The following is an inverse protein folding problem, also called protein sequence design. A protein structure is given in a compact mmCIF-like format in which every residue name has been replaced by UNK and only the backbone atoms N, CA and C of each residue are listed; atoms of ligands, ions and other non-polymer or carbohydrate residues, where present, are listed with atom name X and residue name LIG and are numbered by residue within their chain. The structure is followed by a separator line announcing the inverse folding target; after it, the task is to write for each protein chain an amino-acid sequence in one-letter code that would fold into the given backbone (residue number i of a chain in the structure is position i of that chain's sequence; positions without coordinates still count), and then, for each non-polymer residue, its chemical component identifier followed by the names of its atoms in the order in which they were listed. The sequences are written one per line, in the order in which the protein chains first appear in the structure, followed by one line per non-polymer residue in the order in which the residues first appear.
data_IF_355060546145
#
_entry.id   IF_355060546145
#
_cell.length_a   1.000
_cell.length_b   1.000
_cell.length_c   1.000
_cell.angle_alpha   90.00
_cell.angle_beta   90.00
_cell.angle_gamma   90.00
#
_symmetry.space_group_name_H-M   'P 1'
#
loop_
_entity.id
_entity.type
_entity.pdbx_description
1 polymer ?
#
# COMPACT_ATOMS: atom_id res chain seq x y z
N UNK A 1 2.08 -6.34 1.46
CA UNK A 1 2.95 -5.83 2.57
C UNK A 1 2.36 -6.15 4.12
N UNK A 2 3.47 -6.02 4.54
CA UNK A 2 3.39 -6.81 6.57
C UNK A 2 3.10 -5.16 7.18
N UNK A 3 2.39 -5.25 7.84
CA UNK A 3 1.73 -4.41 8.77
C UNK A 3 2.55 -4.34 10.70
N UNK A 4 3.18 -3.37 11.03
CA UNK A 4 3.37 -3.50 12.36
C UNK A 4 2.05 -3.89 13.25
N UNK A 5 2.09 -4.84 13.88
CA UNK A 5 0.99 -5.45 14.70
C UNK A 5 0.79 -4.62 15.83
N UNK A 6 1.18 -3.32 16.44
CA UNK A 6 0.97 -2.64 17.76
C UNK A 6 -0.29 -1.64 17.01
N UNK A 7 -0.45 -0.94 15.61
CA UNK A 7 -1.26 -0.43 15.16
C UNK A 7 -2.52 -0.72 14.16
N UNK A 8 -2.31 -1.79 13.47
CA UNK A 8 -2.67 -1.86 12.47
C UNK A 8 -4.58 -2.47 12.64
N UNK A 9 -5.21 -2.86 13.52
CA UNK A 9 -6.28 -2.90 14.45
C UNK A 9 -7.38 -1.54 14.39
N UNK A 10 -6.78 -0.83 15.17
CA UNK A 10 -7.19 1.00 15.09
C UNK A 10 -7.13 1.64 13.84
N UNK A 11 -6.11 1.33 12.98
CA UNK A 11 -5.95 2.02 11.35
C UNK A 11 -7.18 1.38 10.29
N UNK A 12 -7.30 0.38 10.60
CA UNK A 12 -8.06 -0.51 9.29
C UNK A 12 -9.43 -1.25 9.84
N UNK A 13 -9.85 -0.54 10.85
CA UNK A 13 -10.78 -1.38 11.53
C UNK A 13 -11.18 -2.38 11.50
N UNK A 14 -10.85 -3.34 11.81
CA UNK A 14 -11.27 -5.10 11.28
C UNK A 14 -11.92 -5.40 12.40
N UNK A 15 -13.19 -5.48 12.13
CA UNK A 15 -14.25 -6.28 13.38
C UNK A 15 -13.72 -7.53 13.78
N UNK A 16 -14.18 -7.45 15.46
CA UNK A 16 -13.60 -8.32 15.84
C UNK A 16 -14.69 -9.99 15.67
N UNK A 17 -13.51 -10.94 14.92
CA UNK A 17 -13.82 -12.09 14.48
C UNK A 17 -13.77 -12.26 13.12
N UNK A 18 -13.52 -11.20 11.89
CA UNK A 18 -12.91 -11.56 10.83
C UNK A 18 -11.70 -11.75 10.52
N UNK A 19 -11.37 -12.77 9.20
CA UNK A 19 -10.19 -13.05 9.20
C UNK A 19 -9.79 -12.09 7.98
N UNK A 20 -10.73 -11.17 7.60
CA UNK A 20 -10.72 -10.19 6.26
C UNK A 20 -11.28 -9.27 6.45
N UNK A 21 -10.72 -8.08 5.76
CA UNK A 21 -11.13 -6.83 5.83
C UNK A 21 -11.12 -6.14 4.34
N UNK A 22 -11.42 -6.04 3.69
CA UNK A 22 -11.90 -4.88 2.23
C UNK A 22 -11.68 -3.57 2.36
N UNK A 23 -10.73 -2.74 2.24
CA UNK A 23 -10.73 -1.14 2.58
C UNK A 23 -10.48 -1.02 1.33
N UNK A 24 -11.33 0.45 0.80
CA UNK A 24 -11.47 1.54 -0.53
C UNK A 24 -10.49 2.55 0.06
N UNK A 25 -9.91 2.76 -0.94
CA UNK A 25 -8.10 4.24 -0.73
C UNK A 25 -7.97 4.76 -1.52
N UNK A 26 -8.43 5.98 -1.33
CA UNK A 26 -8.28 6.63 -3.04
C UNK A 26 -6.32 7.31 -2.85
N UNK A 27 -6.24 6.88 -4.61
CA UNK A 27 -5.20 7.42 -4.87
C UNK A 27 -4.85 9.33 -4.31
N UNK A 28 -3.82 9.31 -4.21
CA UNK A 28 -3.58 11.11 -3.98
C UNK A 28 -3.28 11.33 -5.60
N UNK A 29 -2.08 10.56 -6.25
CA UNK A 29 -2.23 10.91 -7.33
C UNK A 29 -3.28 11.53 -8.71
N UNK A 30 -3.82 10.13 -8.70
CA UNK A 30 -4.82 10.23 -9.77
C UNK A 30 -6.05 10.42 -9.27
N UNK A 31 -6.58 10.24 -8.23
CA UNK A 31 -7.90 10.15 -7.32
C UNK A 31 -8.52 8.67 -7.76
N UNK A 32 -8.19 7.78 -8.22
CA UNK A 32 -8.61 6.61 -8.46
C UNK A 32 -8.59 5.84 -7.19
N UNK A 33 -10.00 4.66 -6.94
CA UNK A 33 -10.25 4.05 -5.39
C UNK A 33 -9.52 2.92 -5.67
N UNK A 34 -8.66 2.57 -5.10
CA UNK A 34 -7.89 1.15 -4.92
C UNK A 34 -8.65 0.23 -3.52
N UNK A 35 -8.87 -1.06 -3.93
CA UNK A 35 -9.47 -2.23 -3.35
C UNK A 35 -8.20 -2.83 -2.89
N UNK A 36 -8.32 -2.46 -1.76
CA UNK A 36 -7.66 -3.92 -0.57
C UNK A 36 -8.14 -5.21 0.00
N UNK A 37 -7.54 -5.80 -0.11
CA UNK A 37 -8.03 -6.91 1.30
C UNK A 37 -7.34 -7.07 1.90
N UNK A 38 -7.10 -6.79 3.49
CA UNK A 38 -6.08 -7.14 4.13
C UNK A 38 -6.91 -8.31 4.94
N UNK A 39 -6.01 -9.10 4.99
CA UNK A 39 -6.29 -11.06 6.02
C UNK A 39 -5.55 -11.09 7.02
N UNK A 40 -6.15 -11.55 7.86
CA UNK A 40 -5.20 -12.20 8.72
C UNK A 40 -4.85 -13.60 9.43
N UNK A 41 -4.07 -14.49 9.67
CA UNK A 41 -3.97 -15.43 10.34
C UNK A 41 -5.05 -16.07 11.09
N UNK A 42 -5.54 -17.04 10.34
CA UNK A 42 -6.95 -18.07 11.15
C UNK A 42 -5.71 -18.62 12.72
N UNK A 43 -4.56 -19.32 12.20
CA UNK A 43 -3.95 -19.93 13.32
C UNK A 43 -2.71 -19.46 13.47
N UNK A 44 -2.29 -19.33 14.95
CA UNK A 44 -0.92 -18.87 15.39
C UNK A 44 -1.12 -17.02 15.29
N UNK A 45 0.40 -16.33 15.17
CA UNK A 45 0.57 -14.79 15.03
C UNK A 45 -0.35 -14.43 14.51
N UNK A 46 -1.52 -13.29 14.69
CA UNK A 46 -2.20 -13.11 13.92
C UNK A 46 -1.71 -11.54 12.92
N UNK A 47 -0.90 -12.11 12.18
CA UNK A 47 -0.24 -10.98 11.22
C UNK A 47 -0.99 -10.23 10.25
N UNK A 48 -1.17 -9.04 9.96
CA UNK A 48 -2.40 -8.66 8.78
C UNK A 48 -1.02 -9.01 7.66
N UNK A 49 -2.27 -8.92 6.77
CA UNK A 49 -1.42 -8.65 5.35
C UNK A 49 -2.37 -8.46 4.36
N UNK A 50 -1.85 -7.15 3.29
CA UNK A 50 -2.44 -6.69 2.41
C UNK A 50 -2.59 -8.19 1.08
N UNK A 51 -3.85 -8.73 0.85
CA UNK A 51 -3.62 -9.69 -0.08
C UNK A 51 -3.68 -9.37 -1.28
N UNK A 52 -5.02 -9.38 -1.77
CA UNK A 52 -5.65 -8.85 -2.85
C UNK A 52 -5.52 -7.21 -2.96
N UNK A 53 -5.09 -6.76 -4.33
CA UNK A 53 -5.37 -5.83 -5.11
C UNK A 53 -3.53 -4.72 -4.74
N UNK A 54 -3.24 -5.24 -3.50
CA UNK A 54 -1.79 -4.83 -3.13
C UNK A 54 -0.34 -5.11 -4.55
N UNK A 55 -0.39 -6.11 -4.85
CA UNK A 55 0.31 -6.80 -6.56
C UNK A 55 0.25 -5.67 -7.44
N UNK A 56 -1.11 -5.06 -7.85
CA UNK A 56 -1.83 -4.87 -9.34
C UNK A 56 -1.09 -3.16 -8.92
N UNK A 57 -1.44 -2.60 -7.28
CA UNK A 57 -1.20 -1.11 -7.06
C UNK A 57 0.48 -1.13 -7.15
N UNK A 58 1.33 -1.95 -6.47
CA UNK A 58 2.42 -2.15 -6.80
C UNK A 58 2.80 -1.77 -7.95
N UNK A 59 2.54 -2.54 -9.10
CA UNK A 59 2.70 -2.84 -10.81
C UNK A 59 2.43 -1.47 -11.37
N UNK A 60 1.29 -1.31 -10.86
CA UNK A 60 0.86 0.51 -11.68
C UNK A 60 1.34 1.43 -11.19
N UNK A 61 1.90 1.54 -9.90
CA UNK A 61 3.00 2.89 -9.63
C UNK A 61 4.49 2.44 -9.67
N UNK A 62 4.71 1.16 -10.76
CA UNK A 62 6.43 1.01 -10.73
C UNK A 62 7.02 0.88 -9.49
N UNK A 63 6.43 0.14 -8.44
CA UNK A 63 6.98 0.44 -7.17
C UNK A 63 8.31 -0.29 -6.82
N UNK A 64 9.55 -0.48 -6.68
CA UNK A 64 10.76 -0.80 -6.35
C UNK A 64 11.10 -1.19 -5.08
N UNK A 65 11.55 -2.05 -4.24
CA UNK A 65 12.17 -2.35 -2.97
C UNK A 65 13.04 -1.10 -2.52
N UNK A 66 12.27 -0.46 -1.13
CA UNK A 66 12.79 0.54 -0.99
C UNK A 66 11.67 1.97 -1.19
N UNK A 67 11.19 1.94 -2.05
CA UNK A 67 9.83 2.79 -2.46
C UNK A 67 9.26 2.78 -1.12
N UNK A 68 8.61 4.13 -0.70
CA UNK A 68 7.60 4.46 0.25
C UNK A 68 6.44 4.47 -0.07
N UNK A 69 5.27 3.77 0.54
CA UNK A 69 3.37 3.66 0.70
C UNK A 69 3.36 4.49 2.02
N UNK A 70 2.46 5.25 1.67
CA UNK A 70 2.35 6.05 3.12
C UNK A 70 0.98 6.11 2.75
N UNK A 71 -0.12 5.62 3.93
CA UNK A 71 -1.38 5.58 4.34
C UNK A 71 -1.58 6.53 4.93
N UNK A 72 -2.74 7.34 5.06
CA UNK A 72 -3.59 8.86 5.99
C UNK A 72 -4.69 7.88 5.65
N UNK A 73 -5.34 8.79 6.87
CA UNK A 73 -6.61 8.84 7.64
C UNK A 73 -6.74 10.06 7.45
N UNK A 74 -7.91 10.42 6.76
CA UNK A 74 -8.70 11.98 6.93
C UNK A 74 -10.62 11.93 7.25
N UNK A 75 -10.95 12.24 8.52
CA UNK A 75 -12.41 12.38 8.62
C UNK A 75 -12.04 13.56 8.60
N UNK A 76 -14.00 13.20 7.91
CA UNK A 76 -14.54 14.87 7.33
C UNK A 76 -15.32 15.58 8.51
N UNK A 77 -15.79 17.31 7.93
CA UNK A 77 -16.36 17.39 9.33
C UNK A 77 -17.66 17.14 9.73
N UNK A 78 -18.03 15.90 9.11
CA UNK A 78 -19.37 15.10 9.63
C UNK A 78 -18.95 13.54 10.21
N UNK A 79 -17.14 13.40 10.16
CA UNK A 79 -17.36 12.41 11.19
C UNK A 79 -17.08 11.02 10.06
N UNK A 80 -17.36 11.37 9.16
CA UNK A 80 -16.28 10.10 7.96
C UNK A 80 -15.15 9.82 7.80
N UNK A 81 -14.67 8.85 7.77
CA UNK A 81 -13.62 8.71 7.75
C UNK A 81 -13.06 8.27 6.29
N UNK A 82 -12.18 8.23 5.83
CA UNK A 82 -11.36 8.32 4.06
C UNK A 82 -9.82 7.98 4.46
N UNK A 83 -9.79 6.88 3.72
CA UNK A 83 -8.54 6.19 3.48
C UNK A 83 -7.82 6.68 2.64
N UNK A 84 -6.31 7.29 2.27
CA UNK A 84 -5.57 8.20 1.23
C UNK A 84 -4.36 7.05 1.02
N UNK A 85 -4.31 6.86 -0.16
CA UNK A 85 -2.56 6.39 -0.52
C UNK A 85 -1.84 7.15 -1.36
N UNK A 86 -0.59 7.05 -0.79
CA UNK A 86 0.59 8.03 -1.79
C UNK A 86 1.51 7.23 -2.13
N UNK A 87 2.19 6.68 -3.12
CA UNK A 87 3.12 5.98 -3.56
C UNK A 87 4.34 7.12 -3.96
N UNK A 88 5.34 7.15 -3.31
CA UNK A 88 6.77 8.06 -3.46
C UNK A 88 7.86 6.70 -3.62
N UNK A 89 8.29 7.13 -5.20
CA UNK A 89 9.38 6.55 -5.55
C UNK A 89 10.68 7.31 -5.06
N UNK A 90 11.71 6.14 -4.26
CA UNK A 90 12.51 7.26 -3.43
C UNK A 90 13.99 7.12 -4.31
N UNK A 91 15.12 7.81 -4.67
CA UNK A 91 16.35 7.60 -5.59
C UNK A 91 17.33 7.13 -4.89
N UNK A 92 17.70 6.39 -5.47
CA UNK A 92 19.32 5.74 -4.50
C UNK A 92 20.82 5.87 -5.90
N UNK A 93 21.08 6.84 -5.31
CA UNK A 93 21.96 7.51 -6.34
C UNK A 93 23.68 6.86 -5.78
N UNK A 94 24.22 6.60 -6.61
CA UNK A 94 25.17 6.28 -6.23
C UNK A 94 25.93 6.72 -7.63
N UNK A 95 27.21 7.60 -6.95
CA UNK A 95 27.45 8.63 -8.15
C UNK A 95 27.09 9.56 -8.85
N UNK A 96 25.84 10.00 -8.93
CA UNK A 96 24.51 10.70 -9.78
C UNK A 96 23.76 9.52 -10.34
N UNK A 97 24.28 8.05 -10.47
CA UNK A 97 23.46 7.64 -10.91
C UNK A 97 22.72 6.47 -10.24
N UNK A 98 21.23 7.15 -10.42
CA UNK A 98 19.85 5.98 -9.82
C UNK A 98 19.64 4.66 -10.00
N UNK A 99 20.35 4.15 -8.81
CA UNK A 99 20.41 2.42 -8.90
C UNK A 99 18.83 1.70 -9.25
N UNK A 100 18.28 2.85 -7.98
CA UNK A 100 16.80 2.35 -7.80
C UNK A 100 16.07 2.30 -9.33
N UNK A 101 16.34 3.52 -10.46
CA UNK A 101 15.33 3.86 -12.09
C UNK A 101 16.01 2.72 -12.61
N UNK A 102 17.00 1.98 -12.57
CA UNK A 102 17.57 1.15 -13.31
C UNK A 102 16.96 -0.61 -13.07
N UNK A 103 16.63 -0.95 -11.88
CA UNK A 103 16.00 -2.13 -11.43
C UNK A 103 14.81 -1.96 -11.76
N UNK A 104 14.02 -0.85 -11.70
CA UNK A 104 12.43 -0.03 -12.24
C UNK A 104 12.54 -0.45 -13.56
N UNK A 105 13.34 -0.07 -14.69
CA UNK A 105 13.08 0.17 -15.54
C UNK A 105 13.19 -1.78 -16.00
N UNK A 106 14.05 -2.58 -15.28
CA UNK A 106 14.65 -3.87 -15.31
C UNK A 106 13.47 -4.69 -14.70
N UNK A 107 12.38 -4.40 -13.74
CA UNK A 107 11.47 -4.90 -13.39
C UNK A 107 10.16 -4.45 -14.20
N UNK A 108 9.92 -3.80 -14.92
CA UNK A 108 8.77 -3.59 -15.62
C UNK A 108 9.26 -3.09 -16.67
N UNK A 109 9.60 -3.68 -18.33
CA UNK A 109 10.25 -3.30 -19.19
C UNK A 109 9.28 -2.99 -20.35
N UNK A 110 8.13 -3.09 -20.02
CA UNK A 110 7.08 -2.80 -20.67
C UNK A 110 5.88 -2.11 -20.83
N UNK A 111 6.05 -1.59 -19.48
CA UNK A 111 5.11 -0.44 -19.26
C UNK A 111 5.66 1.19 -19.37
N UNK A 112 6.50 1.24 -20.21
CA UNK A 112 7.30 2.52 -19.51
C UNK A 112 6.26 4.26 -21.38
N UNK A 113 5.42 3.19 -21.61
CA UNK A 113 4.92 4.11 -22.96
C UNK A 113 3.83 5.25 -22.00
#
# INVERSE_FOLDING_TARGET
MVFPMKSYREVLQIQNGDLSQGIDVIDVEDKSVKNFICTKRHKGHHKPVFSKGWISFVKEKHLVAGDKVIFCKEEDKVGRIRFKIHAKKVPCLLFGFDLREAIRKATYPGQQN
#
